data_IF_703446170367
#
_entry.id   IF_703446170367
#
_cell.length_a   1.000
_cell.length_b   1.000
_cell.length_c   1.000
_cell.angle_alpha   90.00
_cell.angle_beta   90.00
_cell.angle_gamma   90.00
#
_symmetry.space_group_name_H-M   'P 1'
#
loop_
_entity.id
_entity.type
_entity.pdbx_description
1 polymer ?
#
# COMPACT_ATOMS: atom_id res chain seq x y z
N UNK A 1 -19.59 55.91 23.03
CA UNK A 1 -20.46 55.78 24.26
C UNK A 1 -21.42 54.87 23.89
N UNK A 2 -21.83 53.42 24.12
CA UNK A 2 -23.14 52.66 24.78
C UNK A 2 -23.86 52.62 22.70
N UNK A 3 -24.35 51.58 22.56
CA UNK A 3 -24.79 50.52 22.66
C UNK A 3 -25.32 49.44 22.02
N UNK A 4 -25.06 48.33 21.22
CA UNK A 4 -25.27 46.86 21.58
C UNK A 4 -26.80 46.69 21.08
N UNK A 5 -26.75 45.69 19.86
CA UNK A 5 -27.48 44.81 19.93
C UNK A 5 -28.95 45.07 19.22
N UNK A 6 -28.87 44.78 17.34
CA UNK A 6 -29.83 44.81 16.52
C UNK A 6 -29.76 42.60 16.23
N UNK A 7 -29.78 42.54 17.33
CA UNK A 7 -29.51 40.93 17.07
C UNK A 7 -30.63 39.87 17.56
N UNK A 8 -32.06 40.55 17.36
CA UNK A 8 -33.49 40.03 17.68
C UNK A 8 -33.94 39.55 16.38
N UNK A 9 -33.88 39.33 15.16
CA UNK A 9 -34.84 39.28 13.97
C UNK A 9 -34.43 38.15 13.22
N UNK A 10 -33.59 37.42 13.47
CA UNK A 10 -33.79 35.99 12.57
C UNK A 10 -34.05 34.22 13.27
N UNK A 11 -34.85 34.62 14.35
CA UNK A 11 -35.16 33.27 15.38
C UNK A 11 -36.60 33.62 16.01
N UNK A 12 -37.67 33.40 14.89
CA UNK A 12 -38.88 32.91 14.89
C UNK A 12 -40.08 32.86 14.41
N UNK A 13 -39.47 33.26 12.56
CA UNK A 13 -40.59 32.97 11.62
C UNK A 13 -40.09 31.98 10.59
N UNK A 14 -40.25 30.63 10.69
CA UNK A 14 -41.33 30.23 10.35
C UNK A 14 -41.51 28.51 10.87
N UNK A 15 -43.05 28.34 11.23
CA UNK A 15 -43.67 27.88 11.87
C UNK A 15 -43.82 26.10 10.93
N UNK A 16 -43.20 25.44 11.22
CA UNK A 16 -43.95 24.47 11.70
C UNK A 16 -45.37 24.02 10.86
N UNK A 17 -45.64 22.79 9.84
CA UNK A 17 -46.91 22.12 9.32
C UNK A 17 -45.59 21.39 8.23
N UNK A 18 -45.29 20.24 8.23
CA UNK A 18 -46.65 18.74 7.82
C UNK A 18 -46.69 18.16 8.32
N UNK A 19 -47.17 17.03 8.85
CA UNK A 19 -47.10 15.46 9.19
C UNK A 19 -46.30 14.48 7.53
N UNK A 20 -45.95 13.30 8.17
CA UNK A 20 -45.88 12.17 7.68
C UNK A 20 -46.66 11.78 6.46
N UNK A 21 -46.45 11.12 5.39
CA UNK A 21 -47.11 9.91 5.28
C UNK A 21 -45.65 8.58 5.05
N UNK A 22 -46.45 7.43 5.06
CA UNK A 22 -45.05 6.02 5.27
C UNK A 22 -44.70 6.17 4.02
N UNK A 23 -43.24 5.79 3.96
CA UNK A 23 -42.37 5.24 2.42
C UNK A 23 -42.71 3.75 2.38
N UNK A 24 -43.66 3.52 1.48
CA UNK A 24 -44.50 2.74 0.57
C UNK A 24 -43.09 1.19 0.52
N UNK A 25 -43.38 0.30 0.83
CA UNK A 25 -42.95 -1.13 0.97
C UNK A 25 -42.81 -1.55 -0.62
N UNK A 26 -42.12 -0.83 -1.39
CA UNK A 26 -42.09 -2.02 -2.32
C UNK A 26 -40.45 -3.13 -2.82
N UNK A 27 -41.05 -4.27 -3.07
CA UNK A 27 -40.66 -5.46 -2.93
C UNK A 27 -40.33 -5.26 -4.38
N UNK A 28 -38.93 -5.54 -4.64
CA UNK A 28 -38.35 -6.15 -5.85
C UNK A 28 -38.59 -7.83 -5.89
N UNK A 29 -39.11 -8.44 -5.92
CA UNK A 29 -39.00 -9.73 -5.68
C UNK A 29 -37.83 -9.79 -7.04
N UNK A 30 -36.64 -9.89 -6.98
CA UNK A 30 -35.75 -10.77 -7.78
C UNK A 30 -35.12 -11.95 -7.11
N UNK A 31 -35.79 -12.92 -7.78
CA UNK A 31 -34.88 -14.32 -7.57
C UNK A 31 -33.83 -14.66 -8.17
N UNK A 32 -32.18 -14.20 -6.89
CA UNK A 32 -31.26 -14.49 -7.90
C UNK A 32 -31.27 -15.76 -7.70
N UNK A 33 -31.24 -16.95 -8.48
CA UNK A 33 -30.81 -18.63 -8.69
C UNK A 33 -29.69 -18.20 -8.51
N UNK A 34 -29.01 -18.42 -7.54
CA UNK A 34 -27.48 -19.02 -6.82
C UNK A 34 -27.07 -19.80 -7.87
N UNK A 35 -26.76 -20.26 -8.69
CA UNK A 35 -26.18 -21.23 -9.50
C UNK A 35 -24.94 -21.72 -8.22
N UNK A 36 -24.65 -22.27 -7.61
CA UNK A 36 -24.12 -23.27 -6.65
C UNK A 36 -23.55 -24.19 -8.15
N UNK A 37 -22.29 -24.19 -8.51
CA UNK A 37 -21.34 -25.39 -9.18
C UNK A 37 -21.33 -26.48 -8.31
N UNK A 38 -22.83 -27.21 -8.40
CA UNK A 38 -22.46 -28.31 -7.88
C UNK A 38 -21.23 -29.29 -8.47
N UNK A 39 -20.45 -29.61 -8.39
CA UNK A 39 -19.73 -30.46 -8.97
C UNK A 39 -20.24 -32.19 -8.09
N UNK A 40 -21.03 -32.57 -9.05
CA UNK A 40 -21.63 -33.82 -9.16
C UNK A 40 -20.52 -34.76 -10.06
N UNK A 41 -20.47 -36.40 -9.07
CA UNK A 41 -19.60 -36.50 -9.40
C UNK A 41 -19.78 -37.63 -11.36
N UNK A 42 -19.70 -37.74 -12.09
CA UNK A 42 -19.97 -38.15 -13.31
C UNK A 42 -19.39 -40.51 -13.15
N UNK A 43 -21.18 -40.67 -13.02
CA UNK A 43 -21.62 -41.86 -13.57
C UNK A 43 -20.59 -42.26 -14.11
N UNK A 44 -19.89 -43.07 -14.12
CA UNK A 44 -19.18 -44.51 -15.01
C UNK A 44 -20.30 -45.34 -16.06
N UNK A 45 -21.00 -45.62 -16.96
CA UNK A 45 -21.29 -46.30 -17.87
C UNK A 45 -21.85 -46.21 -19.00
N UNK A 46 -21.76 -47.03 -20.18
CA UNK A 46 -22.36 -47.05 -21.38
C UNK A 46 -21.98 -45.75 -22.47
N UNK A 47 -20.61 -46.51 -23.29
CA UNK A 47 -20.84 -46.64 -24.73
C UNK A 47 -19.85 -47.34 -25.16
N UNK A 48 -20.05 -48.56 -25.81
CA UNK A 48 -19.47 -49.33 -26.54
C UNK A 48 -19.84 -48.96 -27.82
N UNK A 49 -19.10 -48.68 -28.73
CA UNK A 49 -19.20 -48.96 -30.68
C UNK A 49 -18.26 -48.45 -31.01
N UNK A 50 -16.77 -49.30 -31.64
CA UNK A 50 -16.65 -49.45 -33.06
C UNK A 50 -15.62 -48.57 -33.98
N UNK A 51 -14.80 -48.81 -33.47
CA UNK A 51 -13.77 -48.78 -35.07
C UNK A 51 -13.95 -47.66 -35.91
N UNK A 52 -12.46 -46.45 -36.19
CA UNK A 52 -11.76 -46.78 -37.35
C UNK A 52 -10.49 -46.58 -36.90
N UNK A 53 -9.84 -46.96 -37.27
CA UNK A 53 -7.73 -47.12 -36.96
C UNK A 53 -7.68 -46.14 -38.51
N UNK A 54 -7.10 -44.73 -37.93
CA UNK A 54 -6.26 -44.32 -38.62
C UNK A 54 -4.66 -44.61 -37.94
N UNK A 55 -4.28 -45.39 -39.04
CA UNK A 55 -2.76 -45.64 -38.05
C UNK A 55 -1.88 -44.63 -38.06
N UNK A 56 -1.60 -43.91 -38.00
CA UNK A 56 -0.27 -42.97 -37.49
C UNK A 56 0.26 -43.17 -36.20
N UNK A 57 1.43 -43.64 -36.17
CA UNK A 57 1.75 -44.59 -34.77
C UNK A 57 2.83 -43.17 -34.53
N UNK A 58 2.00 -41.88 -33.89
CA UNK A 58 2.87 -41.11 -32.78
C UNK A 58 2.34 -41.91 -31.63
N UNK A 59 3.42 -42.52 -31.04
CA UNK A 59 3.61 -42.69 -29.27
C UNK A 59 2.84 -41.87 -28.22
N UNK A 60 2.00 -41.90 -27.50
CA UNK A 60 1.50 -41.25 -26.51
C UNK A 60 2.12 -40.93 -25.60
N UNK A 61 2.84 -39.96 -26.11
CA UNK A 61 3.79 -39.65 -24.93
C UNK A 61 3.43 -38.87 -23.84
N UNK A 62 3.56 -38.61 -22.68
CA UNK A 62 3.38 -37.89 -22.03
C UNK A 62 3.27 -36.19 -22.18
N UNK A 63 1.92 -36.22 -21.56
CA UNK A 63 2.81 -34.52 -21.77
C UNK A 63 3.94 -33.54 -21.09
N UNK A 64 4.47 -34.34 -19.79
CA UNK A 64 5.53 -33.83 -19.50
C UNK A 64 6.90 -34.14 -20.78
N UNK A 65 6.84 -35.17 -21.17
CA UNK A 65 8.02 -35.94 -22.71
C UNK A 65 7.54 -35.03 -23.70
N UNK A 66 6.40 -34.66 -24.31
CA UNK A 66 6.30 -33.71 -25.09
C UNK A 66 6.90 -32.59 -24.54
N UNK A 67 6.47 -31.51 -23.61
CA UNK A 67 6.75 -30.73 -23.24
C UNK A 67 8.59 -30.28 -22.96
N UNK A 68 9.21 -31.52 -22.88
CA UNK A 68 10.98 -31.57 -22.08
C UNK A 68 11.02 -31.89 -24.04
N UNK A 69 10.75 -32.52 -25.29
CA UNK A 69 11.20 -32.53 -26.27
C UNK A 69 11.08 -31.11 -26.56
N UNK A 70 9.58 -30.03 -26.67
CA UNK A 70 9.85 -29.12 -27.27
C UNK A 70 10.65 -28.38 -26.30
N UNK A 71 10.76 -27.73 -25.29
CA UNK A 71 11.71 -27.20 -24.69
C UNK A 71 13.51 -27.85 -25.22
N UNK A 72 14.08 -29.03 -25.30
CA UNK A 72 14.64 -29.15 -26.10
C UNK A 72 15.12 -28.56 -27.68
N UNK A 73 13.99 -29.12 -28.20
CA UNK A 73 14.04 -28.16 -29.86
C UNK A 73 13.83 -26.94 -29.58
N UNK A 74 13.32 -26.03 -28.75
CA UNK A 74 13.55 -24.58 -28.99
C UNK A 74 14.81 -24.34 -28.45
N UNK A 75 15.52 -25.23 -27.64
CA UNK A 75 16.83 -24.57 -26.99
C UNK A 75 18.02 -24.70 -28.55
N UNK A 76 18.12 -25.73 -28.85
CA UNK A 76 18.32 -26.47 -30.50
C UNK A 76 18.74 -25.23 -31.38
N UNK A 77 17.03 -24.84 -31.65
CA UNK A 77 16.78 -24.09 -32.51
C UNK A 77 17.39 -22.29 -32.21
N UNK A 78 17.45 -21.47 -31.48
CA UNK A 78 18.53 -20.73 -30.60
C UNK A 78 19.42 -20.43 -31.46
N UNK A 79 19.22 -19.78 -32.65
CA UNK A 79 20.50 -19.28 -33.34
C UNK A 79 20.38 -19.13 -34.75
N UNK A 80 20.81 -17.89 -35.81
CA UNK A 80 21.09 -18.18 -36.39
C UNK A 80 22.39 -18.68 -37.49
N UNK A 81 23.35 -19.66 -36.83
CA UNK A 81 24.23 -20.80 -37.09
C UNK A 81 23.26 -21.58 -36.46
N UNK A 82 22.73 -22.06 -36.13
CA UNK A 82 22.19 -23.42 -36.35
C UNK A 82 21.49 -24.05 -37.53
N UNK A 83 20.90 -23.21 -38.51
CA UNK A 83 19.99 -23.17 -39.48
C UNK A 83 21.53 -23.86 -40.28
N UNK A 84 22.62 -23.26 -40.02
CA UNK A 84 23.95 -23.54 -41.72
C UNK A 84 24.41 -24.95 -40.97
N UNK A 85 24.60 -25.39 -39.37
CA UNK A 85 24.90 -26.18 -39.09
C UNK A 85 24.28 -27.37 -39.74
N UNK A 86 22.81 -27.26 -39.24
CA UNK A 86 21.57 -28.30 -40.00
C UNK A 86 21.51 -28.35 -41.45
N UNK A 87 21.59 -27.59 -42.52
CA UNK A 87 21.79 -27.73 -43.69
C UNK A 87 23.31 -28.52 -44.31
N UNK A 88 24.65 -27.87 -43.32
CA UNK A 88 25.66 -28.96 -43.56
C UNK A 88 25.53 -30.37 -42.56
N UNK A 89 24.83 -30.78 -42.02
CA UNK A 89 24.70 -32.10 -41.15
C UNK A 89 23.55 -32.98 -42.56
N UNK A 90 23.94 -33.86 -42.72
CA UNK A 90 23.57 -35.01 -43.26
C UNK A 90 22.14 -35.94 -42.97
N UNK A 91 21.11 -34.92 -42.71
CA UNK A 91 19.73 -35.47 -42.65
C UNK A 91 18.98 -35.24 -43.82
N UNK A 92 18.42 -36.45 -43.81
CA UNK A 92 17.34 -36.70 -45.04
C UNK A 92 16.64 -35.59 -45.59
N UNK A 93 16.34 -34.89 -46.91
CA UNK A 93 16.08 -33.77 -47.33
C UNK A 93 14.64 -33.53 -46.93
N UNK A 94 13.47 -34.65 -46.49
CA UNK A 94 12.01 -34.35 -46.29
C UNK A 94 12.48 -34.11 -44.38
N UNK A 95 12.88 -34.02 -43.86
CA UNK A 95 13.36 -33.71 -42.14
C UNK A 95 13.90 -32.41 -42.31
N UNK A 96 14.76 -32.03 -43.24
CA UNK A 96 15.39 -30.51 -43.43
C UNK A 96 14.53 -29.51 -43.76
N UNK A 97 12.84 -30.06 -44.82
CA UNK A 97 11.93 -29.23 -44.73
C UNK A 97 11.31 -28.89 -44.02
N UNK A 98 11.00 -30.04 -43.22
CA UNK A 98 9.56 -30.01 -41.46
C UNK A 98 10.81 -29.33 -40.73
N UNK A 99 11.56 -29.11 -40.90
CA UNK A 99 12.54 -28.34 -39.63
C UNK A 99 12.50 -27.00 -40.59
N UNK A 100 12.79 -26.62 -41.68
CA UNK A 100 12.98 -25.26 -42.43
C UNK A 100 11.37 -24.57 -42.27
N UNK A 101 10.50 -25.31 -42.66
CA UNK A 101 9.05 -25.37 -41.96
C UNK A 101 8.80 -24.47 -40.77
N UNK A 102 9.12 -25.34 -39.34
CA UNK A 102 9.38 -25.40 -38.13
C UNK A 102 9.94 -24.15 -37.64
N UNK A 103 10.76 -23.75 -38.73
CA UNK A 103 11.28 -22.99 -38.33
C UNK A 103 10.98 -21.44 -38.88
N UNK A 104 10.75 -21.67 -39.71
CA UNK A 104 9.49 -20.38 -40.59
C UNK A 104 8.39 -20.32 -39.83
N UNK A 105 7.77 -21.15 -39.31
CA UNK A 105 6.52 -21.05 -38.02
C UNK A 105 6.62 -20.33 -36.87
N UNK A 106 7.30 -20.63 -36.27
CA UNK A 106 8.28 -19.86 -35.07
C UNK A 106 9.01 -18.50 -35.24
N UNK A 107 9.71 -18.59 -36.34
CA UNK A 107 9.68 -17.18 -36.80
C UNK A 107 8.96 -15.81 -37.15
N UNK A 108 8.00 -16.51 -38.16
CA UNK A 108 6.61 -15.84 -38.18
C UNK A 108 5.74 -15.49 -36.66
N UNK A 109 5.79 -16.11 -35.52
CA UNK A 109 5.12 -16.27 -34.62
C UNK A 109 5.64 -15.07 -33.49
N UNK A 110 7.07 -15.53 -33.80
CA UNK A 110 8.24 -14.31 -33.36
C UNK A 110 7.85 -12.93 -33.46
N UNK A 111 7.87 -12.68 -34.67
CA UNK A 111 7.71 -11.60 -35.57
C UNK A 111 6.31 -11.01 -35.34
N UNK A 112 5.34 -11.70 -35.52
CA UNK A 112 3.97 -10.98 -35.32
C UNK A 112 3.19 -12.02 -34.10
N UNK A 113 4.04 -11.88 -33.16
CA UNK A 113 3.32 -11.88 -31.59
C UNK A 113 2.18 -10.92 -31.23
N UNK A 114 2.54 -9.99 -31.14
CA UNK A 114 1.30 -8.69 -30.96
C UNK A 114 0.04 -8.90 -32.26
N UNK A 115 0.11 -9.30 -33.34
CA UNK A 115 -0.99 -9.74 -33.79
C UNK A 115 -1.91 -10.95 -33.78
N UNK A 116 -0.59 -11.67 -33.37
CA UNK A 116 -1.39 -12.84 -32.84
C UNK A 116 -2.23 -12.98 -31.87
N UNK A 117 -1.69 -12.09 -30.75
CA UNK A 117 -2.26 -11.51 -29.29
C UNK A 117 -3.86 -11.10 -29.43
N UNK A 118 -3.62 -10.27 -30.65
CA UNK A 118 -4.63 -9.57 -30.45
C UNK A 118 -5.97 -10.47 -31.33
N UNK A 119 -5.43 -11.50 -32.86
CA UNK A 119 -6.07 -12.43 -33.23
C UNK A 119 -6.83 -13.03 -32.37
N UNK A 120 -6.30 -13.84 -31.38
CA UNK A 120 -6.07 -15.06 -30.70
C UNK A 120 -7.27 -14.62 -29.35
N UNK A 121 -7.60 -13.09 -29.01
CA UNK A 121 -8.18 -12.90 -27.77
C UNK A 121 -9.47 -13.07 -27.84
N UNK A 122 -10.40 -13.57 -26.64
CA UNK A 122 -11.58 -13.79 -27.01
C UNK A 122 -12.52 -12.39 -27.17
N UNK A 123 -13.93 -11.80 -27.83
CA UNK A 123 -14.21 -10.98 -27.48
C UNK A 123 -14.79 -10.22 -26.27
N UNK A 124 -15.21 -11.72 -25.70
CA UNK A 124 -15.64 -10.74 -24.14
C UNK A 124 -14.77 -10.41 -23.12
N UNK A 125 -12.97 -10.20 -23.69
CA UNK A 125 -11.80 -9.53 -23.16
C UNK A 125 -12.40 -8.09 -22.78
N UNK A 126 -11.95 -7.87 -21.34
CA UNK A 126 -12.05 -6.21 -21.04
C UNK A 126 -10.98 -5.34 -21.93
N UNK A 127 -11.53 -4.04 -21.60
CA UNK A 127 -10.75 -3.00 -22.45
C UNK A 127 -9.17 -2.82 -21.86
N UNK A 128 -8.62 -3.07 -20.38
CA UNK A 128 -7.29 -3.39 -19.78
C UNK A 128 -6.75 -4.81 -20.78
N UNK A 129 -7.05 -5.88 -20.81
CA UNK A 129 -6.96 -6.94 -21.75
C UNK A 129 -6.69 -6.68 -23.21
N UNK A 130 -7.40 -5.89 -24.06
CA UNK A 130 -7.28 -5.17 -25.33
C UNK A 130 -6.06 -4.68 -25.43
N UNK A 131 -6.31 -3.30 -24.54
CA UNK A 131 -5.04 -2.61 -24.23
C UNK A 131 -3.50 -3.09 -24.92
N UNK A 132 -3.55 -4.32 -23.11
CA UNK A 132 -2.11 -4.79 -23.16
C UNK A 132 -1.73 -5.77 -24.66
N UNK A 133 -2.65 -6.09 -24.82
CA UNK A 133 -2.62 -7.27 -26.38
C UNK A 133 -2.01 -6.47 -27.17
N UNK A 134 -2.79 -5.05 -27.42
CA UNK A 134 -2.38 -3.91 -28.96
C UNK A 134 -1.28 -3.14 -28.17
N UNK A 135 -0.57 -3.25 -27.13
CA UNK A 135 0.52 -2.32 -26.71
C UNK A 135 1.79 -2.86 -26.85
N UNK A 136 2.52 -2.04 -27.82
CA UNK A 136 3.93 -2.04 -28.74
C UNK A 136 4.79 -2.63 -27.65
N UNK A 137 5.50 -3.68 -27.62
CA UNK A 137 6.73 -4.62 -26.94
C UNK A 137 7.63 -3.04 -25.96
N UNK A 138 8.19 -3.61 -24.77
CA UNK A 138 8.94 -2.66 -24.40
C UNK A 138 10.34 -3.02 -24.88
N UNK A 139 11.00 -1.64 -25.58
CA UNK A 139 12.24 -1.65 -26.82
C UNK A 139 13.30 -1.14 -25.11
N UNK A 140 12.98 -0.65 -24.35
CA UNK A 140 13.93 0.20 -23.65
C UNK A 140 13.90 1.85 -23.58
N UNK A 141 13.10 2.08 -24.18
CA UNK A 141 12.60 3.28 -24.62
C UNK A 141 10.64 3.80 -24.66
N UNK A 142 10.61 4.50 -23.53
CA UNK A 142 9.26 4.32 -23.83
C UNK A 142 8.58 5.53 -25.04
N UNK A 143 7.40 5.09 -25.69
CA UNK A 143 6.74 5.90 -26.65
C UNK A 143 6.24 7.38 -25.88
N UNK A 144 6.70 8.33 -27.03
CA UNK A 144 5.99 9.53 -26.24
C UNK A 144 4.62 9.66 -25.97
N UNK A 145 3.58 8.71 -26.44
CA UNK A 145 2.50 8.77 -26.44
C UNK A 145 1.97 7.94 -25.15
N UNK A 146 2.84 7.12 -24.64
CA UNK A 146 2.34 6.44 -22.99
C UNK A 146 3.09 7.60 -22.19
N UNK A 147 4.23 7.94 -22.37
CA UNK A 147 4.41 9.23 -21.60
C UNK A 147 3.21 9.92 -21.39
N UNK A 148 3.33 11.02 -22.24
CA UNK A 148 2.04 11.69 -22.36
C UNK A 148 1.26 11.57 -21.25
N UNK A 149 0.33 10.39 -21.44
CA UNK A 149 -0.86 9.74 -21.23
C UNK A 149 -0.24 9.20 -19.48
N UNK A 150 0.60 9.11 -19.81
CA UNK A 150 0.78 8.91 -18.27
C UNK A 150 0.96 10.49 -17.27
N UNK A 151 1.65 11.28 -18.01
CA UNK A 151 1.54 12.68 -17.01
C UNK A 151 0.23 13.12 -17.06
N UNK A 152 -0.54 12.94 -18.04
CA UNK A 152 -1.87 13.01 -17.92
C UNK A 152 -2.79 12.64 -16.58
N UNK A 153 -2.68 11.53 -16.74
CA UNK A 153 -2.54 10.15 -15.72
C UNK A 153 -2.37 10.80 -14.36
N UNK A 154 -0.97 11.19 -13.81
CA UNK A 154 -0.17 11.74 -12.93
C UNK A 154 -1.10 13.32 -12.47
N UNK A 155 -1.33 13.88 -13.30
CA UNK A 155 -1.62 15.25 -13.28
C UNK A 155 -3.19 15.38 -12.41
N UNK A 156 -3.91 14.00 -12.20
CA UNK A 156 -5.03 14.48 -11.73
C UNK A 156 -5.43 12.71 -10.68
N UNK A 157 -4.77 13.42 -9.70
CA UNK A 157 -5.39 12.48 -8.27
C UNK A 157 -6.50 12.30 -8.35
N UNK A 158 -6.55 10.53 -8.46
CA UNK A 158 -8.18 10.09 -8.65
C UNK A 158 -8.87 10.25 -7.57
N UNK A 159 -10.03 10.42 -7.32
CA UNK A 159 -10.80 10.78 -6.50
C UNK A 159 -10.50 9.49 -5.30
N UNK A 160 -10.13 9.81 -4.29
CA UNK A 160 -10.39 8.97 -3.31
C UNK A 160 -11.73 8.04 -2.94
N UNK A 161 -11.84 6.68 -3.74
CA UNK A 161 -13.15 6.22 -3.74
C UNK A 161 -12.47 5.68 -1.92
N UNK A 162 -13.73 5.85 -0.97
CA UNK A 162 -13.81 4.90 0.06
C UNK A 162 -13.20 3.70 0.61
N UNK A 163 -12.33 3.39 0.96
CA UNK A 163 -11.49 2.22 1.18
C UNK A 163 -12.53 1.27 1.65
N UNK A 164 -12.90 0.59 0.58
CA UNK A 164 -13.95 -0.68 0.58
C UNK A 164 -12.58 -1.64 1.26
N UNK A 165 -12.76 -2.29 2.32
CA UNK A 165 -11.78 -2.59 2.97
C UNK A 165 -12.19 -4.28 2.09
N UNK A 166 -12.00 -4.81 1.27
CA UNK A 166 -11.82 -6.61 0.81
C UNK A 166 -13.05 -7.54 1.16
N UNK A 167 -13.97 -7.04 1.21
CA UNK A 167 -15.27 -7.69 1.55
C UNK A 167 -14.86 -9.31 2.15
N UNK A 168 -13.46 -8.93 2.73
CA UNK A 168 -13.91 -10.16 3.63
C UNK A 168 -14.80 -11.78 3.61
N UNK A 169 -15.58 -12.37 3.16
CA UNK A 169 -16.77 -13.22 3.60
C UNK A 169 -16.38 -13.78 4.98
N UNK A 170 -17.69 -12.67 5.51
CA UNK A 170 -17.20 -13.46 7.28
C UNK A 170 -16.36 -14.68 7.53
N UNK A 171 -15.06 -14.19 7.66
CA UNK A 171 -14.09 -15.21 8.32
C UNK A 171 -14.23 -15.96 10.00
N UNK A 172 -15.19 -16.86 9.49
CA UNK A 172 -15.72 -17.96 10.35
C UNK A 172 -14.58 -17.59 11.92
N UNK A 173 -14.36 -16.51 12.59
CA UNK A 173 -13.78 -16.40 13.91
C UNK A 173 -14.07 -17.69 15.30
N UNK A 174 -14.94 -18.81 14.93
CA UNK A 174 -15.50 -19.92 15.46
C UNK A 174 -13.89 -20.48 15.20
N UNK A 175 -13.60 -20.43 17.18
CA UNK A 175 -12.73 -22.05 17.50
C UNK A 175 -12.35 -23.16 15.69
N UNK A 176 -11.17 -23.07 14.95
CA UNK A 176 -11.63 -24.20 14.25
C UNK A 176 -11.66 -25.65 15.20
N UNK A 177 -12.66 -26.58 14.45
CA UNK A 177 -12.72 -28.02 15.07
C UNK A 177 -11.12 -28.16 14.78
N UNK A 178 -10.99 -28.53 16.62
CA UNK A 178 -9.34 -28.82 16.85
C UNK A 178 -9.03 -30.17 15.47
N UNK A 179 -8.32 -30.27 15.13
CA UNK A 179 -7.66 -31.18 13.93
C UNK A 179 -7.35 -32.52 14.61
N UNK A 180 -8.00 -33.37 14.49
CA UNK A 180 -7.93 -35.33 14.51
C UNK A 180 -6.67 -35.09 15.03
N UNK A 181 -5.43 -35.33 15.70
CA UNK A 181 -4.07 -35.60 15.92
C UNK A 181 -4.03 -37.04 15.29
N UNK A 182 -3.13 -37.68 14.85
CA UNK A 182 -2.94 -39.00 14.12
C UNK A 182 -2.21 -39.90 15.50
N UNK A 183 -2.71 -40.96 15.59
CA UNK A 183 -2.07 -41.68 16.77
C UNK A 183 -1.09 -41.74 17.43
N UNK A 184 0.26 -41.83 16.44
CA UNK A 184 1.41 -41.15 16.85
C UNK A 184 1.53 -39.85 17.57
N UNK A 185 1.09 -38.55 17.10
CA UNK A 185 1.65 -37.10 17.38
C UNK A 185 0.67 -37.47 18.94
N UNK A 186 -0.32 -38.22 18.95
CA UNK A 186 -0.96 -38.07 20.88
C UNK A 186 0.09 -38.91 21.59
N UNK A 187 -0.08 -40.04 20.98
CA UNK A 187 1.58 -40.57 22.00
C UNK A 187 2.69 -40.10 22.03
N UNK A 188 3.61 -39.14 20.84
CA UNK A 188 4.78 -37.89 21.29
C UNK A 188 3.90 -36.99 22.42
N UNK A 189 3.48 -36.59 22.48
CA UNK A 189 2.35 -35.13 22.87
C UNK A 189 2.59 -36.05 24.60
N UNK A 190 1.94 -37.13 24.93
CA UNK A 190 1.82 -37.78 25.91
C UNK A 190 2.76 -37.84 26.34
N UNK A 191 4.27 -38.52 25.73
CA UNK A 191 5.53 -38.74 26.53
C UNK A 191 6.34 -37.19 26.80
N UNK A 192 5.99 -36.28 25.89
CA UNK A 192 6.90 -34.97 26.18
C UNK A 192 5.88 -34.31 27.17
N UNK A 193 5.14 -35.06 27.70
CA UNK A 193 4.38 -34.35 28.62
C UNK A 193 4.53 -35.29 30.27
N UNK A 194 4.43 -36.64 29.94
CA UNK A 194 5.03 -37.22 30.96
C UNK A 194 6.33 -36.82 31.80
N UNK A 195 7.30 -36.77 30.29
CA UNK A 195 8.71 -36.59 30.46
C UNK A 195 8.68 -34.48 31.34
N UNK A 196 8.25 -33.80 30.95
CA UNK A 196 7.77 -32.46 31.61
C UNK A 196 7.59 -32.95 32.99
N UNK A 197 6.34 -33.57 32.75
CA UNK A 197 5.48 -33.56 34.41
C UNK A 197 6.81 -34.20 35.62
N UNK A 198 7.45 -35.18 35.12
CA UNK A 198 8.38 -36.37 35.88
C UNK A 198 9.49 -35.38 36.21
N UNK A 199 10.42 -34.16 35.15
CA UNK A 199 11.48 -33.22 35.11
C UNK A 199 10.54 -32.18 36.34
N UNK A 200 9.17 -31.94 36.08
CA UNK A 200 8.74 -31.08 37.13
C UNK A 200 8.66 -31.63 38.71
N UNK A 201 8.10 -33.33 38.53
CA UNK A 201 7.83 -33.46 40.02
C UNK A 201 9.20 -33.96 40.75
N UNK A 202 10.59 -34.04 40.05
CA UNK A 202 11.95 -34.78 40.46
C UNK A 202 11.66 -33.92 42.08
N UNK A 203 11.69 -35.16 42.74
CA UNK A 203 11.64 -34.83 44.49
C UNK A 203 13.49 -34.09 45.29
N UNK A 204 13.90 -33.60 44.56
CA UNK A 204 15.48 -33.09 44.86
C UNK A 204 15.57 -32.19 44.92
N UNK A 205 14.42 -31.27 44.71
CA UNK A 205 14.14 -29.68 45.27
C UNK A 205 13.33 -29.53 46.21
N UNK A 206 13.64 -28.90 47.03
CA UNK A 206 12.80 -28.15 48.46
C UNK A 206 11.39 -27.69 47.70
N UNK A 207 10.50 -27.80 48.40
CA UNK A 207 9.14 -26.80 47.89
C UNK A 207 9.56 -25.96 48.00
N UNK A 208 10.49 -25.02 48.54
CA UNK A 208 10.31 -23.16 48.57
C UNK A 208 11.35 -22.94 46.94
N UNK A 209 12.44 -23.85 47.11
CA UNK A 209 13.29 -24.01 45.76
C UNK A 209 12.00 -23.67 44.40
N UNK A 210 11.24 -24.64 44.23
CA UNK A 210 9.99 -24.79 43.23
C UNK A 210 9.06 -24.00 43.08
N UNK A 211 8.94 -23.23 44.04
CA UNK A 211 8.03 -21.45 44.14
C UNK A 211 9.06 -20.67 43.94
N UNK A 212 9.80 -20.88 44.14
CA UNK A 212 10.89 -19.96 43.70
C UNK A 212 10.93 -20.02 42.18
N UNK A 213 11.59 -20.78 41.68
CA UNK A 213 11.72 -21.48 40.11
C UNK A 213 10.42 -20.88 39.72
N UNK A 214 9.37 -21.34 39.93
CA UNK A 214 7.82 -21.13 39.31
C UNK A 214 7.57 -19.77 39.57
N UNK A 215 7.80 -19.04 40.14
CA UNK A 215 7.65 -17.40 40.91
C UNK A 215 9.16 -16.78 39.37
N UNK A 216 9.90 -17.22 39.14
CA UNK A 216 11.50 -16.72 37.93
C UNK A 216 10.08 -16.95 36.61
N UNK A 217 10.31 -17.97 36.38
CA UNK A 217 9.11 -18.44 35.61
C UNK A 217 7.89 -17.70 35.30
N UNK A 218 7.23 -17.43 35.87
CA UNK A 218 6.58 -16.59 36.03
C UNK A 218 6.15 -15.15 36.25
N UNK A 219 7.51 -14.64 36.02
CA UNK A 219 8.00 -13.50 36.25
C UNK A 219 9.28 -13.82 34.76
N UNK A 220 9.39 -14.58 33.90
CA UNK A 220 10.32 -14.48 32.78
C UNK A 220 9.32 -14.31 31.41
N UNK A 221 7.84 -14.81 32.07
CA UNK A 221 6.72 -14.81 30.91
C UNK A 221 5.46 -14.16 31.38
N UNK A 222 6.11 -13.08 32.62
CA UNK A 222 5.37 -12.23 32.33
C UNK A 222 5.17 -10.88 31.21
N UNK A 223 4.68 -10.48 30.53
CA UNK A 223 4.33 -9.63 29.55
C UNK A 223 5.20 -8.06 29.75
N UNK A 224 5.23 -8.06 30.67
CA UNK A 224 6.39 -7.38 31.07
C UNK A 224 7.70 -6.99 31.00
N UNK A 225 8.26 -8.19 30.99
CA UNK A 225 9.79 -8.68 31.62
C UNK A 225 10.79 -8.88 30.47
N UNK A 226 9.54 -8.69 29.01
CA UNK A 226 10.41 -8.74 27.75
C UNK A 226 10.65 -7.94 27.39
N UNK A 227 11.54 -7.71 27.14
CA UNK A 227 12.01 -6.37 26.68
C UNK A 227 11.67 -5.46 25.41
N UNK A 228 10.50 -6.17 24.42
CA UNK A 228 9.73 -6.01 23.63
C UNK A 228 8.69 -7.17 23.58
N UNK A 229 7.34 -6.52 23.53
CA UNK A 229 6.52 -7.73 23.10
C UNK A 229 6.34 -8.11 21.47
N UNK A 230 6.55 -9.63 20.72
CA UNK A 230 6.88 -9.64 19.65
C UNK A 230 5.50 -9.63 19.06
N UNK A 231 4.17 -9.81 19.53
CA UNK A 231 3.00 -10.07 18.90
C UNK A 231 2.14 -9.03 19.96
N UNK A 232 1.07 -8.72 18.54
CA UNK A 232 -0.23 -7.93 19.29
C UNK A 232 -1.12 -7.73 20.33
N UNK A 233 -1.09 -9.30 20.17
CA UNK A 233 -1.68 -9.85 21.61
C UNK A 233 -0.93 -9.48 22.83
N UNK A 234 0.41 -9.65 22.49
CA UNK A 234 1.10 -9.19 24.28
C UNK A 234 1.46 -7.97 24.21
N UNK A 235 1.15 -6.86 22.83
CA UNK A 235 1.37 -5.41 23.31
C UNK A 235 -0.20 -5.40 23.66
N UNK A 236 -0.89 -6.00 23.92
CA UNK A 236 -2.78 -6.13 24.39
C UNK A 236 -2.85 -6.26 26.03
N UNK A 237 -2.38 -7.37 26.11
CA UNK A 237 -1.89 -7.63 27.80
C UNK A 237 -1.02 -6.74 28.41
N UNK A 238 0.15 -6.09 27.79
CA UNK A 238 1.05 -5.13 28.57
C UNK A 238 -0.02 -4.02 28.87
N UNK A 239 -0.83 -3.78 27.78
CA UNK A 239 -1.08 -2.29 27.89
C UNK A 239 -2.77 -2.53 28.89
N UNK A 240 -3.12 -3.83 29.28
CA UNK A 240 -4.30 -3.91 30.08
C UNK A 240 -3.56 -3.90 31.38
N UNK A 241 -2.46 -4.70 31.56
CA UNK A 241 -1.68 -4.51 32.97
C UNK A 241 -1.64 -3.02 33.38
N UNK A 242 -0.89 -2.13 32.54
CA UNK A 242 -0.35 -0.89 32.69
C UNK A 242 -2.47 0.04 32.57
N UNK A 243 -2.78 -0.37 32.32
CA UNK A 243 -4.15 0.32 32.56
C UNK A 243 -4.63 -0.22 34.25
N UNK A 244 -4.59 -1.30 34.04
CA UNK A 244 -5.33 -1.97 36.11
C UNK A 244 -4.18 -0.86 36.76
N UNK A 245 -2.58 -0.98 36.68
CA UNK A 245 -1.69 -0.54 37.21
C UNK A 245 -2.18 1.25 37.69
N UNK A 246 -2.95 2.00 36.76
CA UNK A 246 -2.30 3.14 36.58
C UNK A 246 -4.40 3.54 37.08
N UNK A 247 -5.23 2.58 37.22
CA UNK A 247 -6.52 2.80 37.76
C UNK A 247 -6.37 2.25 39.23
N UNK A 248 -4.97 1.37 39.80
CA UNK A 248 -4.98 1.48 40.92
C UNK A 248 -4.72 2.88 42.02
N UNK A 249 -3.46 3.17 41.21
CA UNK A 249 -2.65 4.78 41.29
C UNK A 249 -4.04 5.39 41.59
N UNK A 250 -4.96 5.58 41.25
CA UNK A 250 -5.92 6.49 40.87
C UNK A 250 -5.61 7.32 39.73
N UNK A 251 -4.68 7.12 38.73
CA UNK A 251 -4.41 8.12 37.89
C UNK A 251 -5.51 8.80 36.98
N UNK A 252 -6.44 7.30 36.76
CA UNK A 252 -8.12 8.05 36.03
C UNK A 252 -8.97 8.73 36.82
N UNK A 253 -8.42 9.46 38.14
CA UNK A 253 -9.56 9.81 38.79
C UNK A 253 -10.03 10.93 38.09
N UNK A 254 -8.75 11.78 37.83
CA UNK A 254 -8.40 13.11 37.81
C UNK A 254 -8.57 13.67 36.13
N UNK A 255 -9.02 12.58 35.03
CA UNK A 255 -9.18 13.14 33.73
C UNK A 255 -10.37 13.88 33.23
N UNK A 256 -10.20 15.17 32.74
CA UNK A 256 -11.25 15.81 32.27
C UNK A 256 -12.11 14.90 30.96
N UNK A 257 -13.14 14.53 31.87
CA UNK A 257 -14.23 13.47 31.29
C UNK A 257 -15.27 14.62 30.13
N UNK A 258 -15.25 13.69 28.66
CA UNK A 258 -15.86 14.21 27.83
C UNK A 258 -15.62 13.67 26.28
N UNK A 259 -16.11 13.73 25.25
CA UNK A 259 -15.91 13.57 23.93
C UNK A 259 -14.52 14.48 23.43
N UNK A 260 -13.76 13.91 22.77
CA UNK A 260 -12.56 14.68 22.18
C UNK A 260 -11.78 15.37 23.37
N UNK A 261 -11.80 15.06 24.50
CA UNK A 261 -10.91 15.64 25.81
C UNK A 261 -9.95 14.68 26.09
N UNK A 262 -8.32 15.01 25.31
CA UNK A 262 -7.27 14.21 25.01
C UNK A 262 -7.24 13.14 24.32
N UNK A 263 -8.06 13.27 23.25
CA UNK A 263 -7.97 12.39 21.98
C UNK A 263 -7.40 14.00 20.87
N UNK A 264 -6.72 13.61 20.29
CA UNK A 264 -6.14 14.70 19.02
C UNK A 264 -7.06 13.53 17.89
N UNK A 265 -7.73 14.54 17.39
CA UNK A 265 -8.35 14.35 15.95
C UNK A 265 -7.80 13.44 15.07
N UNK A 266 -8.29 12.39 14.66
CA UNK A 266 -7.98 11.85 13.52
C UNK A 266 -7.40 12.73 12.29
N UNK A 267 -6.16 12.33 11.80
CA UNK A 267 -5.67 13.81 10.88
C UNK A 267 -6.71 13.63 9.58
N UNK A 268 -6.76 12.32 9.09
CA UNK A 268 -8.23 12.01 8.08
C UNK A 268 -9.39 12.61 7.88
N UNK A 269 -9.52 12.93 9.08
CA UNK A 269 -11.09 13.55 9.34
C UNK A 269 -10.81 15.33 9.25
N UNK A 270 -9.55 15.95 9.77
CA UNK A 270 -9.66 17.03 9.57
C UNK A 270 -9.27 17.83 7.79
N UNK A 271 -8.60 16.62 7.35
CA UNK A 271 -8.21 16.87 5.74
C UNK A 271 -8.32 15.52 5.21
N UNK A 272 -9.32 15.22 4.10
CA UNK A 272 -9.06 13.99 3.67
C UNK A 272 -8.65 13.69 2.59
N UNK A 273 -7.72 15.22 1.95
CA UNK A 273 -6.71 15.21 0.82
C UNK A 273 -5.15 14.18 1.28
N UNK A 274 -4.78 14.60 2.72
CA UNK A 274 -3.92 14.35 2.89
C UNK A 274 -3.96 12.61 3.38
N UNK A 275 -2.48 12.15 2.81
CA UNK A 275 -2.53 10.74 2.91
C UNK A 275 -1.83 10.90 4.39
N UNK A 276 -1.89 9.45 4.85
CA UNK A 276 -1.54 8.48 6.61
C UNK A 276 0.05 9.02 6.26
N UNK A 277 0.71 8.46 5.20
CA UNK A 277 2.01 8.48 5.16
C UNK A 277 2.55 9.81 4.95
N UNK A 278 1.75 10.95 3.82
CA UNK A 278 2.63 12.48 3.77
C UNK A 278 2.38 12.40 5.58
N UNK A 279 1.08 12.30 5.84
CA UNK A 279 0.86 13.30 7.41
C UNK A 279 2.32 12.76 8.01
N UNK A 280 2.58 11.28 8.69
CA UNK A 280 3.60 10.76 9.45
C UNK A 280 4.87 11.65 8.99
N UNK A 281 5.16 11.20 7.98
CA UNK A 281 6.29 11.90 7.62
C UNK A 281 7.00 13.49 7.55
N UNK A 282 5.21 14.30 7.40
CA UNK A 282 5.87 15.68 7.53
C UNK A 282 6.03 15.73 9.41
N UNK A 283 5.25 14.83 9.81
CA UNK A 283 4.88 14.93 11.72
C UNK A 283 6.35 14.53 11.82
N UNK A 284 6.96 13.64 11.72
CA UNK A 284 8.22 12.84 11.82
C UNK A 284 9.57 13.97 11.44
N UNK A 285 9.21 14.95 10.29
CA UNK A 285 10.21 15.96 10.02
C UNK A 285 10.56 16.79 10.29
N UNK A 286 8.96 17.43 11.34
CA UNK A 286 8.19 18.74 11.86
C UNK A 286 9.36 17.79 13.73
N UNK A 287 8.98 16.76 13.86
CA UNK A 287 9.31 16.44 15.64
C UNK A 287 10.60 15.90 15.78
N UNK A 288 11.31 15.62 14.53
CA UNK A 288 13.03 15.42 14.42
C UNK A 288 13.73 16.86 14.42
N UNK A 289 12.99 17.99 13.79
CA UNK A 289 14.00 19.13 13.86
C UNK A 289 14.81 18.86 12.99
N UNK A 290 14.75 18.02 11.49
CA UNK A 290 15.42 17.72 10.31
C UNK A 290 14.83 18.21 9.13
N UNK A 291 15.51 18.96 8.58
CA UNK A 291 14.90 19.45 8.01
C UNK A 291 15.26 19.66 6.50
N UNK A 292 15.01 18.98 4.92
CA UNK A 292 15.96 18.87 4.16
C UNK A 292 16.25 19.37 3.51
N UNK A 293 18.16 18.92 3.02
CA UNK A 293 18.91 20.17 2.46
C UNK A 293 18.28 21.13 1.54
N UNK A 294 17.91 20.78 0.71
CA UNK A 294 17.10 21.94 -0.13
C UNK A 294 16.40 23.32 0.40
N UNK A 295 15.11 22.59 1.59
CA UNK A 295 14.72 23.64 2.46
C UNK A 295 15.77 24.71 2.93
N UNK A 296 17.24 23.99 3.76
CA UNK A 296 17.77 24.56 5.04
C UNK A 296 18.56 25.52 3.83
N UNK A 297 19.15 24.97 2.40
CA UNK A 297 19.69 26.05 1.42
C UNK A 297 18.48 27.63 0.86
N UNK A 298 17.68 27.15 0.92
CA UNK A 298 16.76 28.30 0.44
C UNK A 298 16.69 29.09 1.82
N UNK A 299 16.20 28.70 3.40
CA UNK A 299 16.68 29.33 4.03
C UNK A 299 17.84 30.35 4.30
N UNK A 300 19.20 29.18 4.37
CA UNK A 300 20.35 30.10 4.15
C UNK A 300 20.36 31.47 3.22
N UNK A 301 19.79 31.02 1.70
CA UNK A 301 19.72 32.11 0.63
C UNK A 301 18.74 33.27 1.36
N UNK A 302 17.90 32.95 1.68
CA UNK A 302 16.61 34.21 2.41
C UNK A 302 17.13 34.69 3.65
N UNK A 303 18.04 34.14 4.21
CA UNK A 303 18.59 35.05 5.24
C UNK A 303 19.48 35.83 4.65
N UNK A 304 20.81 35.44 3.78
CA UNK A 304 21.72 36.58 3.34
C UNK A 304 21.28 37.58 2.62
N UNK A 305 19.90 37.47 1.54
CA UNK A 305 19.35 38.65 1.17
C UNK A 305 18.53 39.05 2.19
N UNK A 306 18.24 38.54 3.03
CA UNK A 306 18.04 39.57 4.29
C UNK A 306 18.78 40.74 4.23
N UNK A 307 20.10 39.81 5.34
CA UNK A 307 21.83 40.31 5.54
C UNK A 307 22.02 41.77 4.46
N UNK A 308 21.87 41.42 2.96
CA UNK A 308 22.50 42.14 2.10
C UNK A 308 21.49 43.05 2.37
N UNK A 309 20.29 42.98 2.10
CA UNK A 309 19.14 44.20 1.94
C UNK A 309 19.30 45.25 2.88
N UNK A 310 19.76 44.32 4.12
CA UNK A 310 19.80 45.37 5.87
C UNK A 310 21.12 45.96 5.33
N UNK A 311 22.43 45.71 5.05
CA UNK A 311 23.19 46.44 5.27
C UNK A 311 22.76 47.72 3.61
N UNK A 312 22.83 46.99 2.46
CA UNK A 312 21.99 48.45 1.85
C UNK A 312 21.57 48.90 2.17
N UNK A 313 20.89 48.99 3.14
CA UNK A 313 19.78 50.04 3.84
C UNK A 313 20.24 51.29 4.72
N UNK A 314 21.51 50.29 5.22
CA UNK A 314 22.44 50.63 6.63
C UNK A 314 23.29 51.92 5.44
N UNK A 315 23.80 51.52 4.78
CA UNK A 315 25.07 51.96 3.92
C UNK A 315 24.00 53.46 3.06
N UNK A 316 22.76 53.05 2.63
CA UNK A 316 22.26 54.10 2.02
C UNK A 316 21.91 55.23 2.98
N UNK A 317 21.64 54.89 4.19
CA UNK A 317 21.33 56.25 5.55
C UNK A 317 22.49 56.42 5.97
N UNK A 318 23.34 56.09 6.07
CA UNK A 318 24.80 56.51 6.08
C UNK A 318 25.61 57.76 5.00
N UNK A 319 25.28 57.40 4.14
CA UNK A 319 25.15 57.50 3.42
C UNK A 319 24.47 59.13 2.61
N UNK A 320 22.93 59.19 2.81
CA UNK A 320 21.88 60.24 3.28
C UNK A 320 22.48 61.22 4.37
N UNK A 321 22.72 60.57 5.54
CA UNK A 321 23.23 61.29 6.39
C UNK A 321 24.18 62.13 6.33
N UNK A 322 25.04 61.60 5.64
CA UNK A 322 26.51 62.62 4.88
C UNK A 322 26.11 63.24 4.28
N UNK A 323 25.38 63.23 3.25
CA UNK A 323 24.84 64.18 2.59
C UNK A 323 24.00 65.40 2.67
N UNK A 324 23.11 64.77 3.84
CA UNK A 324 22.28 66.10 4.69
C UNK A 324 23.53 67.02 5.36
N UNK A 325 24.52 66.69 6.27
CA UNK A 325 25.80 67.02 7.13
C UNK A 325 26.17 68.03 6.10
N UNK A 326 26.39 67.44 4.82
CA UNK A 326 27.32 68.22 3.68
C UNK A 326 27.09 69.37 3.52
N UNK A 327 25.41 69.87 2.86
CA UNK A 327 24.73 70.18 2.57
C UNK A 327 24.79 71.59 3.19
N UNK A 328 24.90 71.91 4.95
CA UNK A 328 24.49 72.69 5.82
C UNK A 328 23.24 72.95 5.80
N UNK A 329 22.61 73.78 6.60
CA UNK A 329 21.29 74.97 6.68
C UNK A 329 20.91 74.78 8.29
N UNK A 330 19.48 75.39 8.23
CA UNK A 330 18.49 75.51 9.28
C UNK A 330 18.52 73.81 9.97
N UNK A 331 18.32 73.53 10.65
CA UNK A 331 17.75 71.81 11.56
C UNK A 331 16.28 71.93 10.72
N UNK A 332 15.45 72.50 10.24
CA UNK A 332 14.17 72.58 10.06
C UNK A 332 14.62 72.09 8.46
N UNK A 333 15.11 72.58 7.53
CA UNK A 333 15.61 72.07 6.46
C UNK A 333 16.40 70.59 6.16
N UNK A 334 16.92 70.40 7.27
CA UNK A 334 17.56 69.04 7.50
C UNK A 334 16.66 67.73 7.59
N UNK A 335 15.70 68.25 8.17
CA UNK A 335 14.57 67.52 8.81
C UNK A 335 14.01 67.39 7.49
N UNK A 336 13.44 68.05 6.71
CA UNK A 336 12.76 68.04 5.84
C UNK A 336 13.22 67.33 4.90
N UNK A 337 14.85 67.20 4.19
CA UNK A 337 15.32 66.44 3.73
C UNK A 337 15.59 64.91 3.80
N UNK A 338 15.63 64.65 4.96
CA UNK A 338 15.68 63.51 5.47
C UNK A 338 14.59 62.94 5.70
N UNK A 339 13.25 63.53 5.72
CA UNK A 339 11.72 62.96 5.43
C UNK A 339 11.51 62.74 3.99
N UNK A 340 12.05 63.54 2.59
CA UNK A 340 12.16 63.23 1.62
C UNK A 340 12.81 62.17 1.40
N UNK A 341 14.34 61.41 1.70
CA UNK A 341 14.98 60.78 1.66
C UNK A 341 14.22 59.52 2.03
N UNK A 342 13.88 59.31 3.23
CA UNK A 342 12.87 58.21 3.76
C UNK A 342 11.83 57.69 3.17
N UNK A 343 10.97 58.71 2.77
CA UNK A 343 9.55 58.26 1.28
C UNK A 343 10.32 58.01 0.49
N UNK A 344 11.34 58.50 -0.54
CA UNK A 344 12.25 57.67 -1.12
C UNK A 344 12.43 56.27 -1.05
N UNK A 345 12.79 55.69 -0.15
CA UNK A 345 12.99 54.70 0.31
C UNK A 345 11.89 53.45 0.70
N UNK A 346 10.48 54.45 0.46
CA UNK A 346 9.53 53.73 0.93
C UNK A 346 8.36 53.11 -0.53
N UNK A 347 8.79 54.27 -1.28
CA UNK A 347 8.56 53.59 -2.63
C UNK A 347 9.47 52.75 -3.32
#
# INVERSE_FOLDING_TARGET
MRCQSRFDLLIRYVCRIESNPPIYCLKPGFRLSSTKAETNPRNEDDLKKDSQNDDSAEEKEGAMTRRMREMSNEAMLGGKFAIKNMQEAGFSEELKQQLQERIAATSFGNENVQALSIANMPRSAGTGTRDIAAATPWTGVENPHDTALRMLNDSRKPMRTPFKPPTLSPVNLQPSRRTKNSSGQRLAQARERKETYALSQDSRMSEEEREAYRRELRDRFTPGARAFPMSLQAINSLANERIEDAIAKGQFRNLPRGRGKNVERDHVAENPYLDTTEYFMNRILQKQEITPEWIQKQQELKLEIHRFRTQLRMDWKRHAARLISSQGGTLQTQIQRARAYAAAEAT
#
